data_IF_097907194934
#
_entry.id   IF_097907194934
#
_cell.length_a   1.000
_cell.length_b   1.000
_cell.length_c   1.000
_cell.angle_alpha   90.00
_cell.angle_beta   90.00
_cell.angle_gamma   90.00
#
_symmetry.space_group_name_H-M   'P 1'
#
loop_
_entity.id
_entity.type
_entity.pdbx_description
1 polymer ?
#
# COMPACT_ATOMS: atom_id res chain seq x y z
N UNK A 1 -29.74 30.19 4.60
CA UNK A 1 -29.75 29.32 3.94
C UNK A 1 -28.85 28.32 3.30
N UNK A 2 -27.61 28.08 4.81
CA UNK A 2 -26.50 27.16 3.77
C UNK A 2 -26.80 25.74 3.16
N UNK A 3 -27.86 25.62 3.68
CA UNK A 3 -27.85 23.90 3.00
C UNK A 3 -28.32 23.57 1.48
N UNK A 4 -28.74 24.94 1.00
CA UNK A 4 -28.61 24.96 -0.10
C UNK A 4 -27.40 25.03 -1.12
N UNK A 5 -26.78 26.11 -0.72
CA UNK A 5 -25.53 26.35 -1.65
C UNK A 5 -24.49 25.32 -2.27
N UNK A 6 -24.24 24.32 -0.95
CA UNK A 6 -23.28 23.14 -1.89
C UNK A 6 -23.88 22.56 -2.70
N UNK A 7 -25.15 22.49 -2.81
CA UNK A 7 -26.11 21.78 -4.01
C UNK A 7 -25.85 22.66 -5.57
N UNK A 8 -26.38 23.71 -5.39
CA UNK A 8 -26.24 24.85 -6.37
C UNK A 8 -24.55 25.16 -6.95
N UNK A 9 -23.85 24.62 -6.63
CA UNK A 9 -22.32 24.73 -6.53
C UNK A 9 -22.05 23.13 -7.65
N UNK A 10 -22.42 21.99 -7.38
CA UNK A 10 -22.55 20.83 -7.98
C UNK A 10 -21.56 20.22 -7.05
N UNK A 11 -21.03 20.67 -5.73
CA UNK A 11 -20.16 19.75 -4.96
C UNK A 11 -20.98 18.74 -3.82
N UNK A 12 -22.51 18.51 -4.37
CA UNK A 12 -22.68 17.58 -4.15
C UNK A 12 -22.98 16.30 -5.08
N UNK A 13 -23.00 14.97 -5.46
CA UNK A 13 -23.15 14.36 -6.54
C UNK A 13 -24.63 13.85 -6.78
N UNK A 14 -25.23 14.32 -7.67
CA UNK A 14 -26.81 14.00 -7.75
C UNK A 14 -26.72 12.10 -8.12
N UNK A 15 -27.40 11.26 -7.34
CA UNK A 15 -27.13 9.88 -7.25
C UNK A 15 -28.93 9.50 -8.82
N UNK A 16 -28.58 9.83 -9.68
CA UNK A 16 -29.30 9.43 -11.07
C UNK A 16 -28.78 8.52 -12.03
N UNK A 17 -28.87 6.79 -11.79
CA UNK A 17 -28.52 6.24 -12.84
C UNK A 17 -28.96 6.42 -14.50
N UNK A 18 -27.86 6.50 -14.86
CA UNK A 18 -28.05 6.75 -16.46
C UNK A 18 -27.52 5.17 -17.01
N UNK A 19 -28.41 4.41 -17.95
CA UNK A 19 -28.52 3.41 -18.48
C UNK A 19 -27.12 3.43 -19.55
N UNK A 20 -26.39 1.99 -19.61
CA UNK A 20 -25.69 1.88 -20.98
C UNK A 20 -26.38 0.45 -21.31
N UNK A 21 -25.63 0.87 -23.13
CA UNK A 21 -25.61 -0.46 -23.90
C UNK A 21 -24.68 -1.41 -24.16
N UNK A 22 -25.49 -2.87 -24.17
CA UNK A 22 -23.99 -3.77 -24.25
C UNK A 22 -23.96 -4.19 -25.65
N UNK A 23 -22.91 -4.85 -25.57
CA UNK A 23 -22.89 -5.82 -27.12
C UNK A 23 -21.70 -6.93 -26.57
N UNK A 24 -21.87 -7.99 -26.93
CA UNK A 24 -21.55 -9.57 -27.19
C UNK A 24 -20.33 -9.26 -28.05
N UNK A 25 -19.07 -10.73 -28.15
CA UNK A 25 -18.72 -12.44 -28.03
C UNK A 25 -17.81 -12.71 -27.86
N UNK A 26 -17.23 -14.41 -27.99
CA UNK A 26 -17.92 -15.45 -27.88
C UNK A 26 -17.10 -16.22 -28.16
N UNK A 27 -16.89 -17.60 -27.44
CA UNK A 27 -16.16 -18.32 -27.06
C UNK A 27 -14.83 -18.60 -26.75
N UNK A 28 -13.81 -19.64 -27.08
CA UNK A 28 -14.26 -20.67 -27.41
C UNK A 28 -13.18 -22.17 -25.84
N UNK A 29 -13.61 -23.36 -25.94
CA UNK A 29 -13.08 -24.55 -25.81
C UNK A 29 -11.58 -24.86 -24.48
N UNK A 30 -11.44 -25.24 -23.77
CA UNK A 30 -12.20 -27.02 -23.26
C UNK A 30 -11.47 -27.81 -22.57
N UNK A 31 -11.25 -28.10 -21.34
CA UNK A 31 -10.23 -28.61 -20.49
C UNK A 31 -11.12 -28.40 -19.29
N UNK A 32 -11.18 -29.81 -18.57
CA UNK A 32 -12.38 -30.33 -17.08
C UNK A 32 -11.47 -29.85 -16.53
N UNK A 33 -11.14 -28.19 -15.83
CA UNK A 33 -10.65 -28.10 -14.26
C UNK A 33 -11.52 -28.43 -13.07
N UNK A 34 -10.86 -29.10 -12.31
CA UNK A 34 -11.56 -29.05 -11.05
C UNK A 34 -11.71 -28.43 -10.24
N UNK A 35 -13.16 -26.99 -9.99
CA UNK A 35 -12.72 -25.61 -9.56
C UNK A 35 -13.17 -25.78 -7.91
N UNK A 36 -13.12 -25.28 -6.85
CA UNK A 36 -13.01 -24.99 -5.72
C UNK A 36 -14.63 -24.81 -6.07
N UNK A 37 -15.93 -25.35 -6.00
CA UNK A 37 -16.88 -24.91 -5.73
C UNK A 37 -17.66 -24.75 -3.92
N UNK A 38 -16.51 -24.72 -3.32
CA UNK A 38 -17.04 -24.09 -2.14
C UNK A 38 -17.17 -22.94 -2.02
N UNK A 39 -18.62 -22.15 -1.43
CA UNK A 39 -19.03 -21.13 -2.00
C UNK A 39 -19.54 -20.87 -0.12
N UNK A 40 -18.52 -19.49 -0.01
CA UNK A 40 -18.90 -18.75 1.25
C UNK A 40 -20.37 -18.71 1.76
N UNK A 41 -20.18 -19.31 3.00
CA UNK A 41 -21.96 -19.54 3.59
C UNK A 41 -21.44 -18.55 5.30
N UNK A 42 -22.67 -18.32 6.12
CA UNK A 42 -22.52 -17.96 6.85
C UNK A 42 -22.66 -18.99 7.67
N UNK A 43 -22.21 -18.55 9.37
CA UNK A 43 -22.59 -19.80 10.09
C UNK A 43 -23.79 -19.61 10.62
N UNK A 44 -24.82 -20.51 10.89
CA UNK A 44 -26.06 -20.87 11.49
C UNK A 44 -26.46 -20.70 12.87
N UNK A 45 -24.83 -20.54 13.76
CA UNK A 45 -24.75 -20.75 14.83
C UNK A 45 -25.16 -18.99 15.57
N UNK A 46 -26.39 -19.39 16.72
CA UNK A 46 -26.75 -17.85 16.75
C UNK A 46 -25.45 -17.19 17.82
N UNK A 47 -25.50 -15.81 17.49
CA UNK A 47 -24.46 -14.78 18.09
C UNK A 47 -23.05 -14.69 17.19
N UNK A 48 -22.95 -16.24 16.17
CA UNK A 48 -21.88 -15.95 15.19
C UNK A 48 -22.01 -15.12 13.59
N UNK A 49 -21.25 -14.66 13.39
CA UNK A 49 -21.30 -13.21 12.48
C UNK A 49 -20.41 -13.93 11.30
N UNK A 50 -19.70 -15.23 11.61
CA UNK A 50 -18.84 -15.56 10.66
C UNK A 50 -19.34 -16.17 9.44
N UNK A 51 -18.86 -15.89 8.14
CA UNK A 51 -18.71 -15.77 7.01
C UNK A 51 -17.49 -16.64 5.80
N UNK A 52 -18.14 -17.99 5.58
CA UNK A 52 -16.72 -18.39 5.56
C UNK A 52 -16.98 -19.76 4.55
N UNK A 53 -15.81 -20.69 3.67
CA UNK A 53 -16.15 -21.21 2.79
C UNK A 53 -15.98 -22.53 3.12
N UNK A 54 -15.33 -23.12 4.18
CA UNK A 54 -15.84 -24.10 4.57
C UNK A 54 -15.46 -24.64 5.99
N UNK A 55 -17.12 -24.45 6.50
CA UNK A 55 -17.73 -24.04 7.81
C UNK A 55 -17.68 -25.34 8.40
N UNK A 56 -17.15 -26.56 8.13
CA UNK A 56 -16.71 -27.60 9.36
C UNK A 56 -15.49 -27.18 9.64
N UNK A 57 -14.27 -26.17 8.85
CA UNK A 57 -13.25 -26.42 9.90
C UNK A 57 -13.49 -25.25 10.42
N UNK A 58 -14.23 -24.10 10.67
CA UNK A 58 -15.04 -22.97 11.22
C UNK A 58 -15.43 -23.18 12.90
N UNK A 59 -16.07 -24.28 12.42
CA UNK A 59 -17.29 -24.63 13.56
C UNK A 59 -16.42 -26.00 14.73
N UNK A 60 -14.78 -26.09 14.13
CA UNK A 60 -13.57 -27.03 15.30
C UNK A 60 -13.02 -25.95 15.33
N UNK A 61 -12.51 -24.73 15.11
CA UNK A 61 -11.84 -23.33 15.63
C UNK A 61 -12.66 -22.80 16.42
N UNK A 62 -13.61 -22.12 15.50
CA UNK A 62 -14.58 -21.10 16.83
C UNK A 62 -15.68 -21.79 17.87
N UNK A 63 -16.10 -23.46 17.94
CA UNK A 63 -17.59 -23.73 18.36
C UNK A 63 -16.44 -25.02 18.69
N UNK A 64 -15.73 -24.97 19.76
CA UNK A 64 -15.20 -26.32 20.29
C UNK A 64 -16.12 -26.99 20.74
N UNK A 65 -17.06 -26.61 21.40
CA UNK A 65 -17.92 -27.11 22.11
C UNK A 65 -18.97 -28.44 21.43
N UNK A 66 -18.56 -27.95 20.24
CA UNK A 66 -19.90 -28.72 19.31
C UNK A 66 -19.03 -29.79 18.42
N UNK A 67 -19.36 -31.36 19.37
CA UNK A 67 -18.52 -32.10 18.68
C UNK A 67 -18.19 -32.93 17.18
N UNK A 68 -17.23 -32.82 16.19
CA UNK A 68 -17.29 -33.53 15.38
C UNK A 68 -18.20 -34.29 14.61
N UNK A 69 -19.39 -34.60 14.23
CA UNK A 69 -20.15 -35.94 14.07
C UNK A 69 -21.34 -35.90 14.93
N UNK A 70 -21.89 -35.19 15.54
CA UNK A 70 -23.02 -34.87 16.31
C UNK A 70 -24.01 -34.82 15.52
N UNK A 71 -25.03 -35.26 16.76
CA UNK A 71 -26.68 -34.75 15.97
C UNK A 71 -26.71 -33.51 15.23
N UNK A 72 -26.00 -32.69 16.26
CA UNK A 72 -25.98 -31.11 16.13
C UNK A 72 -25.52 -30.34 14.95
N UNK A 73 -23.94 -30.85 14.67
CA UNK A 73 -22.87 -30.59 14.00
C UNK A 73 -23.42 -30.74 12.48
N UNK A 74 -23.94 -32.20 12.80
CA UNK A 74 -24.91 -32.41 11.02
C UNK A 74 -26.04 -31.82 11.05
N UNK A 75 -26.76 -31.00 11.45
CA UNK A 75 -27.80 -30.07 11.52
C UNK A 75 -27.20 -28.86 11.03
N UNK A 76 -26.22 -27.85 11.84
CA UNK A 76 -25.79 -27.07 11.49
C UNK A 76 -24.87 -26.82 10.10
N UNK A 77 -24.12 -28.15 9.77
CA UNK A 77 -23.69 -28.18 8.35
C UNK A 77 -25.26 -28.22 6.92
N UNK A 78 -26.10 -29.01 7.98
CA UNK A 78 -27.31 -29.21 6.40
C UNK A 78 -28.10 -27.70 6.38
N UNK A 79 -28.16 -27.12 7.49
CA UNK A 79 -29.17 -25.24 7.39
C UNK A 79 -28.43 -24.95 6.56
N UNK A 80 -26.95 -24.59 6.61
CA UNK A 80 -25.54 -23.96 6.25
C UNK A 80 -25.75 -24.56 4.96
N UNK A 81 -26.08 -25.21 4.15
CA UNK A 81 -26.53 -25.59 3.13
C UNK A 81 -27.47 -25.30 2.46
N UNK A 82 -28.72 -24.88 2.96
CA UNK A 82 -29.80 -24.80 2.81
C UNK A 82 -29.84 -23.51 2.53
N UNK A 83 -29.34 -22.34 3.51
CA UNK A 83 -28.81 -21.16 3.17
C UNK A 83 -28.45 -20.89 2.54
N UNK A 84 -29.56 -19.38 1.96
CA UNK A 84 -29.04 -18.54 0.73
C UNK A 84 -27.29 -18.05 0.44
N UNK A 85 -26.62 -18.83 -0.37
CA UNK A 85 -24.95 -18.36 -0.32
C UNK A 85 -24.92 -17.06 -0.40
N UNK A 86 -24.15 -16.34 0.35
CA UNK A 86 -23.69 -15.15 0.42
C UNK A 86 -23.19 -14.52 -0.85
N UNK A 87 -24.38 -13.18 -1.65
CA UNK A 87 -23.65 -13.01 -2.94
C UNK A 87 -22.86 -11.15 -1.76
N UNK A 88 -22.20 -10.86 -2.58
CA UNK A 88 -21.31 -9.37 -1.89
C UNK A 88 -22.63 -8.60 -2.53
N UNK A 89 -22.88 -7.26 -1.72
CA UNK A 89 -23.59 -6.45 -2.08
C UNK A 89 -22.77 -5.49 -3.82
N UNK A 90 -23.93 -5.12 -4.55
CA UNK A 90 -23.85 -4.64 -5.80
C UNK A 90 -23.14 -3.60 -5.95
N UNK A 91 -22.65 -2.93 -4.50
CA UNK A 91 -21.40 -1.63 -4.68
C UNK A 91 -20.45 -2.17 -4.23
N UNK A 92 -20.14 -3.20 -4.12
CA UNK A 92 -18.66 -3.99 -4.75
C UNK A 92 -18.46 -4.77 -5.68
N UNK A 93 -19.07 -3.93 -6.91
CA UNK A 93 -18.33 -3.78 -8.32
C UNK A 93 -16.91 -3.37 -8.79
N UNK A 94 -15.59 -3.42 -7.65
CA UNK A 94 -14.87 -3.14 -8.35
C UNK A 94 -14.80 -3.58 -9.69
N UNK A 95 -14.47 -2.55 -10.77
CA UNK A 95 -14.31 -2.92 -12.18
C UNK A 95 -12.88 -3.97 -11.87
N UNK A 96 -13.68 -5.36 -12.77
CA UNK A 96 -12.57 -5.93 -13.20
C UNK A 96 -12.56 -6.36 -14.77
N UNK A 97 -11.48 -5.37 -14.95
CA UNK A 97 -11.48 -5.85 -16.47
C UNK A 97 -11.10 -7.29 -16.46
N UNK A 98 -11.14 -8.08 -17.62
CA UNK A 98 -10.93 -9.82 -17.59
C UNK A 98 -9.94 -10.15 -17.92
N UNK A 99 -8.63 -9.40 -17.60
CA UNK A 99 -7.56 -10.01 -17.98
C UNK A 99 -6.87 -11.04 -17.23
N UNK A 100 -6.98 -10.64 -15.65
CA UNK A 100 -6.78 -11.33 -14.28
C UNK A 100 -6.81 -12.60 -14.28
N UNK A 101 -7.20 -13.50 -15.36
CA UNK A 101 -7.15 -15.04 -15.11
C UNK A 101 -6.23 -15.65 -15.92
N UNK A 102 -4.79 -15.28 -15.87
CA UNK A 102 -4.16 -16.63 -17.08
C UNK A 102 -2.59 -16.54 -15.96
N UNK A 103 -2.52 -16.73 -14.96
CA UNK A 103 -1.48 -17.48 -14.20
C UNK A 103 -1.68 -18.51 -13.64
N UNK A 104 -0.80 -19.88 -14.16
CA UNK A 104 -0.93 -20.80 -13.35
C UNK A 104 -0.47 -21.09 -11.94
N UNK A 105 -0.78 -21.64 -10.78
CA UNK A 105 -0.40 -22.33 -9.71
C UNK A 105 0.15 -24.38 -10.13
N UNK A 106 1.30 -23.84 -10.43
CA UNK A 106 1.57 -25.52 -10.16
C UNK A 106 2.03 -25.84 -8.96
N UNK A 107 2.36 -26.37 -8.36
CA UNK A 107 2.25 -27.36 -7.23
C UNK A 107 3.86 -27.96 -7.50
N UNK A 108 5.46 -27.08 -7.21
CA UNK A 108 6.60 -27.34 -6.68
C UNK A 108 6.91 -26.58 -6.02
N UNK A 109 8.12 -27.10 -5.00
CA UNK A 109 8.63 -26.00 -3.76
C UNK A 109 8.55 -24.62 -3.72
N UNK A 110 7.92 -23.75 -3.17
CA UNK A 110 7.72 -22.60 -3.22
C UNK A 110 9.25 -21.74 -3.00
N UNK A 111 10.22 -21.57 -4.09
CA UNK A 111 10.72 -20.35 -4.18
C UNK A 111 10.29 -19.19 -4.31
N UNK A 112 9.82 -18.30 -3.30
CA UNK A 112 8.84 -17.25 -2.75
C UNK A 112 10.00 -15.97 -4.09
N UNK A 113 10.53 -15.99 -4.65
CA UNK A 113 11.45 -15.02 -5.14
C UNK A 113 10.74 -13.94 -6.35
N UNK A 114 9.53 -14.70 -7.03
CA UNK A 114 9.10 -13.90 -7.81
C UNK A 114 7.98 -13.02 -7.37
N UNK A 115 7.89 -13.29 -6.18
CA UNK A 115 6.86 -12.06 -5.88
C UNK A 115 7.73 -10.58 -5.26
N UNK A 116 8.48 -9.98 -6.44
CA UNK A 116 8.78 -8.38 -6.34
C UNK A 116 7.57 -7.96 -5.79
N UNK A 117 8.26 -6.89 -4.58
CA UNK A 117 7.60 -6.08 -3.95
C UNK A 117 6.41 -5.56 -4.98
N UNK A 118 5.56 -5.91 -5.42
CA UNK A 118 4.47 -4.94 -6.37
C UNK A 118 5.00 -3.60 -5.60
N UNK A 119 5.70 -2.60 -6.31
CA UNK A 119 5.95 -1.24 -5.86
C UNK A 119 4.44 -0.54 -5.20
N UNK A 120 3.84 -1.32 -4.07
CA UNK A 120 2.66 -0.25 -3.54
C UNK A 120 3.42 1.27 -3.96
N UNK A 121 2.35 1.83 -4.12
CA UNK A 121 2.12 3.73 -4.36
C UNK A 121 2.44 3.77 -3.07
N UNK A 122 2.89 3.35 -2.36
CA UNK A 122 3.42 4.05 -0.99
C UNK A 122 4.56 5.36 -1.14
N UNK A 123 3.80 6.61 -1.42
CA UNK A 123 4.12 7.87 -1.09
C UNK A 123 5.39 8.18 -0.50
N UNK A 124 6.90 8.28 -0.49
CA UNK A 124 8.00 8.16 0.06
C UNK A 124 7.84 9.28 1.68
N UNK A 125 7.85 8.26 2.59
CA UNK A 125 7.42 9.18 3.91
C UNK A 125 8.24 10.28 3.80
N UNK A 126 7.77 11.02 4.85
CA UNK A 126 8.28 13.03 4.45
C UNK A 126 9.81 12.67 4.99
N UNK A 127 10.26 11.55 6.25
CA UNK A 127 11.69 11.34 6.22
C UNK A 127 12.03 10.58 4.70
N UNK A 128 11.93 9.86 3.79
CA UNK A 128 12.15 9.20 3.00
C UNK A 128 12.34 10.48 1.52
N UNK A 129 11.38 11.43 1.63
CA UNK A 129 11.47 12.65 0.86
C UNK A 129 12.86 13.59 1.43
N UNK A 130 13.36 13.87 2.64
CA UNK A 130 14.27 14.64 3.01
C UNK A 130 15.28 13.94 2.94
N UNK A 131 15.90 12.46 3.43
CA UNK A 131 17.16 11.98 2.80
C UNK A 131 17.16 12.00 1.27
N UNK A 132 16.32 11.81 0.80
CA UNK A 132 17.01 11.97 -0.67
C UNK A 132 17.12 13.42 -1.33
N UNK A 133 16.68 14.40 -0.61
CA UNK A 133 16.93 15.88 -0.27
C UNK A 133 18.60 16.01 0.18
N UNK A 134 18.89 15.29 0.96
CA UNK A 134 19.95 15.36 1.91
C UNK A 134 20.78 14.45 1.22
N UNK A 135 20.75 13.88 0.59
CA UNK A 135 21.48 13.13 -0.26
C UNK A 135 22.16 13.63 -1.65
N UNK A 136 21.17 14.61 -2.73
CA UNK A 136 21.26 15.23 -3.71
C UNK A 136 21.97 16.56 -2.89
N UNK A 137 22.40 16.70 -2.11
CA UNK A 137 23.17 18.08 -1.78
C UNK A 137 24.79 17.80 -1.56
N UNK A 138 24.94 16.39 -1.16
CA UNK A 138 25.77 15.61 -0.96
C UNK A 138 26.46 14.98 -2.48
N UNK A 139 25.42 14.97 -3.44
CA UNK A 139 26.17 15.15 -4.38
C UNK A 139 26.51 15.97 -5.46
N UNK A 140 26.67 17.20 -5.28
CA UNK A 140 27.29 18.23 -5.97
C UNK A 140 28.84 18.45 -5.81
N UNK A 141 29.57 17.07 -4.93
CA UNK A 141 30.87 17.12 -5.22
C UNK A 141 31.33 15.76 -5.57
N UNK A 142 32.63 16.07 -6.83
CA UNK A 142 33.78 15.37 -7.44
C UNK A 142 33.17 13.41 -7.53
N UNK A 143 34.36 13.17 -8.42
CA UNK A 143 34.69 11.68 -9.13
C UNK A 143 33.87 11.48 -10.01
N UNK A 144 34.24 12.22 -11.51
CA UNK A 144 33.83 11.82 -12.81
C UNK A 144 33.00 10.45 -12.78
N UNK A 145 34.04 9.52 -12.80
CA UNK A 145 34.01 7.77 -12.84
C UNK A 145 32.94 7.33 -12.42
N UNK A 146 32.75 7.70 -10.73
CA UNK A 146 32.02 7.28 -10.17
C UNK A 146 30.23 7.71 -10.17
N UNK A 147 30.29 9.20 -10.68
CA UNK A 147 29.25 9.79 -11.56
C UNK A 147 28.87 8.51 -13.23
N UNK A 148 29.89 7.99 -13.46
CA UNK A 148 29.52 7.50 -14.46
C UNK A 148 28.64 6.27 -14.68
N UNK A 149 29.32 4.80 -13.68
CA UNK A 149 28.54 3.93 -12.87
C UNK A 149 27.01 4.25 -12.93
N UNK A 150 26.70 5.39 -11.81
CA UNK A 150 25.42 6.04 -11.76
C UNK A 150 24.40 6.58 -12.73
N UNK A 151 25.22 6.74 -13.45
CA UNK A 151 24.27 7.17 -14.61
C UNK A 151 24.14 6.48 -15.73
N UNK A 152 25.22 5.12 -15.57
CA UNK A 152 24.59 3.78 -16.58
C UNK A 152 23.75 2.83 -15.58
N UNK A 153 23.81 2.67 -14.06
CA UNK A 153 23.13 1.94 -13.97
C UNK A 153 21.50 2.72 -13.72
N UNK A 154 21.71 3.67 -13.73
CA UNK A 154 20.24 4.87 -13.64
C UNK A 154 19.84 4.26 -15.26
N UNK A 155 20.28 4.48 -16.05
CA UNK A 155 19.86 4.27 -17.79
C UNK A 155 19.61 2.26 -17.53
N UNK A 156 20.10 2.02 -17.25
CA UNK A 156 20.11 0.23 -17.09
C UNK A 156 18.52 0.01 -16.46
N UNK A 157 18.55 0.76 -15.37
CA UNK A 157 17.07 0.39 -14.54
C UNK A 157 15.38 0.87 -15.67
N UNK A 158 15.86 1.73 -16.46
CA UNK A 158 14.95 2.44 -17.34
C UNK A 158 14.83 1.09 -18.13
N UNK A 159 15.79 0.22 -18.63
CA UNK A 159 16.33 -0.62 -19.90
C UNK A 159 15.02 -1.80 -19.72
N UNK A 160 15.19 -2.66 -20.59
CA UNK A 160 14.52 -4.20 -21.11
C UNK A 160 14.58 -4.95 -19.38
N UNK A 161 15.93 -4.82 -19.56
CA UNK A 161 16.90 -5.76 -18.51
C UNK A 161 16.92 -4.97 -16.88
N UNK A 162 16.87 -4.05 -17.05
CA UNK A 162 16.22 -3.59 -15.17
C UNK A 162 14.99 -3.25 -15.14
N UNK A 163 14.14 -3.80 -16.23
CA UNK A 163 13.02 -3.67 -15.53
C UNK A 163 12.01 -2.69 -16.14
N UNK A 164 12.25 -1.76 -16.60
CA UNK A 164 11.28 -0.18 -16.83
C UNK A 164 11.03 0.55 -15.93
N UNK A 165 11.97 0.68 -14.92
CA UNK A 165 11.93 1.42 -13.89
C UNK A 165 11.60 2.87 -14.25
N UNK A 166 10.32 3.56 -13.87
CA UNK A 166 10.41 4.94 -14.22
C UNK A 166 11.97 5.44 -13.61
N UNK A 167 11.76 7.18 -14.34
CA UNK A 167 12.84 7.94 -14.06
C UNK A 167 12.82 8.52 -12.66
N UNK A 168 11.73 8.54 -11.77
CA UNK A 168 11.85 8.62 -10.41
C UNK A 168 12.35 7.60 -9.18
N UNK A 169 11.81 6.58 -9.63
CA UNK A 169 12.24 4.98 -8.69
C UNK A 169 13.68 4.74 -9.49
N UNK A 170 14.08 5.19 -10.88
CA UNK A 170 15.81 4.64 -10.74
C UNK A 170 16.27 5.81 -10.42
N UNK A 171 15.98 6.74 -10.05
CA UNK A 171 16.70 7.92 -9.22
C UNK A 171 16.85 7.75 -7.77
N UNK A 172 16.18 7.08 -7.28
CA UNK A 172 15.48 6.49 -5.97
C UNK A 172 16.79 5.49 -5.58
N UNK A 173 16.21 4.75 -6.05
CA UNK A 173 17.68 3.45 -5.90
C UNK A 173 18.76 3.93 -6.34
N UNK A 174 19.45 4.91 -7.46
CA UNK A 174 20.72 5.16 -7.39
C UNK A 174 21.03 5.96 -6.03
N UNK A 175 20.15 6.90 -5.78
CA UNK A 175 20.71 7.37 -4.19
C UNK A 175 20.00 6.55 -3.03
N UNK A 176 19.71 5.55 -3.06
CA UNK A 176 19.69 4.79 -2.12
C UNK A 176 20.97 3.98 -1.74
N UNK A 177 21.29 3.40 -3.14
CA UNK A 177 23.17 3.00 -3.07
C UNK A 177 23.99 4.23 -2.53
N UNK A 178 24.05 4.98 -3.59
CA UNK A 178 24.85 6.01 -2.49
C UNK A 178 24.84 5.88 -1.10
N UNK A 179 23.52 5.79 -0.49
CA UNK A 179 23.76 6.02 0.56
C UNK A 179 24.31 5.05 1.46
N UNK A 180 23.24 3.81 0.70
CA UNK A 180 24.38 2.43 2.24
C UNK A 180 25.93 3.09 1.45
N UNK A 181 26.45 3.00 0.25
CA UNK A 181 27.92 3.49 0.34
C UNK A 181 28.78 4.27 1.04
N UNK A 182 28.49 5.82 1.08
CA UNK A 182 28.40 6.95 2.13
C UNK A 182 28.74 6.14 3.49
N UNK A 183 27.89 5.00 3.63
CA UNK A 183 27.69 4.43 5.40
C UNK A 183 28.60 3.51 5.87
N UNK A 184 29.18 2.59 4.54
CA UNK A 184 30.30 1.71 5.02
C UNK A 184 31.21 2.19 4.54
N UNK A 185 31.54 3.16 3.52
CA UNK A 185 33.00 3.29 2.90
C UNK A 185 32.99 4.70 2.39
N UNK A 186 33.12 6.16 3.02
CA UNK A 186 33.76 6.89 3.13
C UNK A 186 34.05 7.39 1.61
N UNK A 187 35.29 6.30 1.23
CA UNK A 187 35.77 6.60 -0.21
C UNK A 187 35.18 6.30 -1.27
N UNK A 188 34.07 5.83 -1.21
CA UNK A 188 32.68 5.45 -2.37
C UNK A 188 33.29 4.66 -3.32
N UNK A 189 33.97 3.63 -2.84
CA UNK A 189 34.47 2.62 -3.92
C UNK A 189 33.17 1.30 -3.84
N UNK A 190 32.78 1.47 -5.02
CA UNK A 190 31.66 0.34 -5.37
C UNK A 190 32.12 -0.82 -4.64
N UNK A 191 33.14 -1.65 -5.14
CA UNK A 191 34.01 -2.37 -4.79
C UNK A 191 33.12 -3.00 -3.02
N UNK A 192 33.20 -1.95 -2.47
CA UNK A 192 32.72 -1.96 -0.88
C UNK A 192 31.39 -2.43 -0.79
N UNK A 193 30.76 -2.08 -1.91
CA UNK A 193 28.84 -2.92 -1.74
C UNK A 193 28.99 -4.02 -1.42
N UNK A 194 29.98 -4.92 -2.07
CA UNK A 194 30.44 -6.66 -2.45
C UNK A 194 31.19 -6.96 -1.23
N UNK A 195 31.05 -5.99 0.09
CA UNK A 195 31.56 -6.58 1.24
C UNK A 195 30.77 -7.30 2.03
N UNK A 196 30.41 -8.11 2.34
CA UNK A 196 29.56 -8.41 3.37
C UNK A 196 29.01 -7.90 4.87
N UNK A 197 30.73 -7.56 5.40
CA UNK A 197 30.53 -7.39 6.49
C UNK A 197 30.77 -6.14 7.04
N UNK A 198 31.23 -4.85 5.87
CA UNK A 198 30.35 -3.95 5.76
C UNK A 198 29.07 -3.77 5.90
N UNK A 199 28.54 -4.35 5.07
CA UNK A 199 26.77 -4.03 4.51
C UNK A 199 26.31 -4.93 6.21
N UNK A 200 26.49 -5.73 6.57
CA UNK A 200 25.80 -6.05 7.78
C UNK A 200 26.44 -5.52 8.83
N UNK A 201 27.27 -5.51 8.88
CA UNK A 201 28.09 -4.91 10.41
C UNK A 201 27.81 -3.38 10.59
N UNK A 202 28.05 -2.68 9.63
CA UNK A 202 28.19 -1.30 9.44
C UNK A 202 26.40 -0.77 9.09
N UNK A 203 26.38 -1.12 7.87
CA UNK A 203 24.78 -0.22 7.21
C UNK A 203 23.65 -1.13 7.74
N UNK A 204 23.65 -2.01 8.13
CA UNK A 204 22.29 -2.70 8.88
C UNK A 204 21.82 -2.11 10.26
N UNK A 205 23.26 -2.26 10.68
CA UNK A 205 22.94 -2.08 12.24
C UNK A 205 22.66 -0.40 12.67
N UNK A 206 23.43 0.27 11.86
CA UNK A 206 22.85 1.67 11.39
C UNK A 206 21.21 1.86 10.83
N UNK A 207 20.98 1.17 9.78
CA UNK A 207 19.60 1.41 9.26
C UNK A 207 18.58 0.84 10.20
N UNK A 208 18.87 -0.26 11.24
CA UNK A 208 17.81 -0.70 11.92
C UNK A 208 17.55 0.59 13.20
N UNK A 209 18.39 1.22 13.84
CA UNK A 209 17.90 2.30 14.69
C UNK A 209 17.81 3.69 14.09
N UNK A 210 17.62 3.90 12.61
CA UNK A 210 17.05 4.84 12.15
C UNK A 210 16.50 5.09 11.49
N UNK A 211 15.72 3.65 10.58
CA UNK A 211 14.54 3.81 9.60
C UNK A 211 13.76 2.20 9.87
N UNK A 212 12.67 2.96 9.32
CA UNK A 212 11.27 1.48 8.68
C UNK A 212 11.88 0.58 8.16
N UNK A 213 11.73 -0.86 8.51
CA UNK A 213 11.82 -2.27 8.41
C UNK A 213 11.57 -2.17 6.18
N UNK A 214 10.46 -1.26 6.06
CA UNK A 214 10.12 -1.12 4.82
C UNK A 214 11.43 -0.67 3.96
N UNK A 215 11.34 0.48 4.85
CA UNK A 215 12.57 1.55 4.21
C UNK A 215 13.73 0.96 4.26
N UNK A 216 14.26 -0.03 4.99
CA UNK A 216 15.64 -0.71 5.60
C UNK A 216 15.31 -1.74 3.81
N UNK A 217 14.30 -2.26 3.65
CA UNK A 217 13.81 -3.58 2.42
C UNK A 217 14.32 -2.87 1.14
N UNK A 218 13.71 -1.47 1.20
CA UNK A 218 14.00 -0.50 0.04
C UNK A 218 15.49 -0.39 0.00
N UNK A 219 16.00 0.19 0.28
CA UNK A 219 17.49 0.40 0.19
C UNK A 219 18.41 -1.25 -0.28
N UNK A 220 17.72 -2.30 0.21
CA UNK A 220 18.19 -3.80 0.19
C UNK A 220 17.81 -4.07 -1.03
N UNK A 221 16.54 -3.34 -1.78
CA UNK A 221 16.19 -3.86 -2.86
C UNK A 221 17.40 -3.05 -4.12
N UNK A 222 17.76 -1.75 -3.54
CA UNK A 222 18.50 -1.19 -4.85
C UNK A 222 19.78 -2.12 -4.68
N UNK A 223 20.07 -2.57 -3.59
CA UNK A 223 21.76 -3.07 -3.38
C UNK A 223 21.50 -4.53 -4.16
N UNK A 224 20.68 -5.42 -4.35
CA UNK A 224 19.51 -6.96 -5.33
C UNK A 224 20.12 -6.02 -7.00
N UNK A 225 18.75 -5.28 -7.33
CA UNK A 225 19.36 -4.45 -8.51
C UNK A 225 20.62 -4.30 -8.85
N UNK A 226 21.29 -3.52 -8.08
CA UNK A 226 22.98 -3.41 -8.43
C UNK A 226 23.79 -4.26 -8.53
N UNK A 227 23.40 -5.52 -7.66
CA UNK A 227 23.92 -6.81 -8.04
C UNK A 227 23.72 -7.62 -9.78
N UNK A 228 22.32 -7.02 -10.00
CA UNK A 228 21.93 -7.62 -11.29
C UNK A 228 22.55 -7.03 -12.67
N UNK A 229 22.55 -5.57 -12.27
CA UNK A 229 23.37 -4.79 -13.08
C UNK A 229 24.99 -5.05 -13.27
N UNK A 230 25.68 -5.32 -12.18
CA UNK A 230 27.46 -5.31 -12.13
C UNK A 230 27.11 -6.94 -13.34
N UNK A 231 26.63 -8.05 -12.55
CA UNK A 231 26.35 -9.43 -13.18
C UNK A 231 26.05 -9.00 -14.79
N UNK A 232 25.25 -8.54 -15.30
CA UNK A 232 24.85 -8.18 -16.88
C UNK A 232 26.03 -7.15 -17.40
N UNK A 233 25.91 -5.96 -16.91
CA UNK A 233 26.88 -4.89 -17.77
C UNK A 233 28.22 -5.10 -17.70
N UNK A 234 28.99 -5.76 -16.51
CA UNK A 234 29.94 -5.77 -15.94
C UNK A 234 30.82 -4.58 -16.40
N UNK A 235 30.80 -3.22 -15.83
CA UNK A 235 31.13 -1.93 -15.58
C UNK A 235 32.72 -1.92 -15.30
N UNK A 236 33.49 -1.57 -16.35
CA UNK A 236 35.00 -1.65 -16.29
C UNK A 236 35.37 -1.03 -15.02
N UNK A 237 34.60 0.00 -13.95
CA UNK A 237 35.19 0.35 -12.83
C UNK A 237 34.90 -0.31 -11.58
N UNK A 238 34.23 -1.74 -11.86
CA UNK A 238 33.77 -2.53 -10.78
C UNK A 238 34.48 -3.47 -10.76
N UNK A 239 35.66 -3.52 -10.19
CA UNK A 239 36.42 -5.04 -10.57
C UNK A 239 36.25 -5.81 -9.13
N UNK A 240 35.08 -7.14 -9.62
CA UNK A 240 34.53 -7.86 -8.56
C UNK A 240 34.46 -8.87 -9.06
N UNK A 241 34.72 -10.31 -8.48
CA UNK A 241 34.79 -11.56 -8.66
C UNK A 241 32.46 -11.86 -8.53
N UNK A 242 31.71 -12.31 -10.13
CA UNK A 242 30.87 -12.63 -10.03
C UNK A 242 30.41 -13.36 -8.78
N UNK A 243 30.98 -14.46 -8.51
CA UNK A 243 30.60 -14.87 -7.13
C UNK A 243 30.67 -14.18 -5.70
N UNK A 244 31.16 -13.38 -5.60
CA UNK A 244 31.12 -12.56 -4.77
C UNK A 244 29.53 -11.64 -4.70
N UNK A 245 29.70 -10.85 -5.92
CA UNK A 245 28.27 -10.63 -6.67
C UNK A 245 27.15 -10.79 -6.02
N UNK A 246 26.87 -12.52 -6.58
CA UNK A 246 26.11 -13.23 -6.08
C UNK A 246 25.69 -13.32 -5.05
N UNK A 247 27.12 -13.84 -3.76
CA UNK A 247 26.79 -13.97 -2.62
C UNK A 247 26.17 -12.70 -1.84
N UNK A 248 26.29 -11.00 -2.30
CA UNK A 248 25.74 -10.32 -1.64
C UNK A 248 24.44 -10.18 -2.11
N UNK A 249 23.91 -10.12 -3.24
CA UNK A 249 22.49 -10.04 -3.85
C UNK A 249 21.60 -11.24 -3.10
N UNK A 250 22.00 -12.50 -2.81
CA UNK A 250 21.42 -13.84 -1.78
C UNK A 250 21.48 -13.12 -0.45
N UNK A 251 22.52 -12.54 0.05
CA UNK A 251 22.47 -12.01 1.04
C UNK A 251 21.32 -10.83 1.82
N UNK A 252 21.35 -9.77 0.40
CA UNK A 252 20.55 -8.86 0.40
C UNK A 252 18.95 -9.34 0.54
N UNK A 253 18.98 -10.51 -0.11
CA UNK A 253 17.61 -10.96 -0.20
C UNK A 253 17.08 -11.43 1.18
N UNK A 254 18.09 -12.37 1.74
CA UNK A 254 18.07 -12.97 3.09
C UNK A 254 17.76 -11.98 4.49
N UNK A 255 18.33 -10.98 4.57
CA UNK A 255 18.25 -9.74 5.21
C UNK A 255 17.03 -8.58 4.97
N UNK A 256 16.50 -8.76 3.65
CA UNK A 256 15.08 -8.05 3.44
C UNK A 256 13.82 -8.90 3.78
N UNK A 257 13.99 -10.32 3.61
CA UNK A 257 13.14 -11.46 4.45
C UNK A 257 13.53 -11.27 6.01
N UNK A 258 14.28 -11.14 6.43
CA UNK A 258 14.18 -10.95 8.10
C UNK A 258 12.89 -9.67 8.77
N UNK A 259 13.31 -8.35 8.00
CA UNK A 259 12.01 -7.45 8.44
C UNK A 259 10.75 -7.95 8.01
N UNK A 260 10.67 -9.24 7.15
CA UNK A 260 8.96 -9.35 7.18
C UNK A 260 8.13 -9.24 8.21
N UNK A 261 8.32 -9.83 9.26
CA UNK A 261 7.76 -9.93 10.57
C UNK A 261 7.59 -8.22 11.00
N UNK A 262 8.61 -7.74 11.08
CA UNK A 262 8.81 -5.98 11.75
C UNK A 262 7.62 -5.21 10.67
N UNK A 263 7.59 -5.70 9.35
CA UNK A 263 6.87 -4.61 8.54
C UNK A 263 5.57 -4.85 8.53
N UNK A 264 5.19 -5.97 8.73
CA UNK A 264 4.01 -6.64 9.49
C UNK A 264 3.51 -6.46 10.12
N UNK A 265 3.62 -6.31 11.35
CA UNK A 265 3.57 -6.14 12.82
C UNK A 265 3.36 -4.49 12.57
N UNK A 266 4.28 -3.79 11.81
CA UNK A 266 3.88 -1.86 12.21
C UNK A 266 2.95 -1.62 11.00
N UNK A 267 2.77 -2.67 9.78
CA UNK A 267 1.28 -2.67 8.93
C UNK A 267 0.10 -2.51 9.70
N UNK A 268 -0.28 -3.70 10.81
CA UNK A 268 -0.64 -3.81 11.88
C UNK A 268 -1.62 -3.06 12.71
N UNK A 269 -0.20 -2.55 13.09
CA UNK A 269 -0.17 -1.35 14.63
C UNK A 269 -0.37 -0.02 13.51
N UNK A 270 0.05 0.13 12.27
CA UNK A 270 -0.81 1.48 11.63
C UNK A 270 -2.31 1.35 11.35
N UNK A 271 -2.73 0.20 11.16
CA UNK A 271 -3.88 -0.23 10.77
C UNK A 271 -5.28 0.12 12.41
N UNK A 272 -4.70 -0.07 12.95
CA UNK A 272 -5.03 -0.76 14.77
C UNK A 272 -5.01 1.04 15.11
N UNK A 273 -4.12 1.94 14.56
CA UNK A 273 -4.12 3.11 15.28
C UNK A 273 -5.26 4.20 14.16
N UNK A 274 -4.97 3.68 12.77
CA UNK A 274 -6.13 4.25 12.07
C UNK A 274 -7.83 4.19 12.13
N UNK A 275 -7.87 3.16 12.80
CA UNK A 275 -9.05 2.55 13.39
C UNK A 275 -9.29 3.21 14.61
N UNK A 276 -8.08 3.37 15.41
CA UNK A 276 -8.97 4.11 16.85
C UNK A 276 -8.96 5.69 16.46
N UNK A 277 -8.22 5.79 15.54
CA UNK A 277 -8.32 7.71 15.32
C UNK A 277 -9.65 7.84 14.36
N UNK A 278 -10.53 7.03 13.98
CA UNK A 278 -11.84 7.23 13.59
C UNK A 278 -12.44 8.34 13.66
N UNK A 279 -12.82 9.14 12.80
CA UNK A 279 -13.32 10.84 12.64
C UNK A 279 -14.99 10.00 13.00
N UNK A 280 -15.58 9.86 14.50
CA UNK A 280 -16.95 9.40 14.86
C UNK A 280 -17.84 10.45 14.68
N UNK A 281 -19.29 9.99 14.60
CA UNK A 281 -20.58 10.74 14.35
C UNK A 281 -20.43 11.76 15.69
N UNK A 282 -20.22 11.41 16.74
CA UNK A 282 -20.02 12.17 17.92
C UNK A 282 -19.05 13.30 17.63
N UNK A 283 -17.68 13.60 17.31
CA UNK A 283 -17.15 14.31 16.94
C UNK A 283 -17.43 14.82 16.21
N UNK A 284 -18.31 14.80 14.74
CA UNK A 284 -18.71 15.52 14.14
C UNK A 284 -19.68 16.22 14.22
N UNK A 285 -20.30 15.97 15.44
CA UNK A 285 -21.46 16.47 15.93
C UNK A 285 -21.32 17.43 17.12
N UNK A 286 -20.13 17.13 17.78
CA UNK A 286 -19.23 18.17 18.63
C UNK A 286 -18.88 19.31 17.94
N UNK A 287 -18.47 18.95 16.67
CA UNK A 287 -17.71 20.48 15.54
C UNK A 287 -18.21 20.93 15.46
N UNK A 288 -19.56 21.10 14.37
CA UNK A 288 -21.14 21.15 14.17
C UNK A 288 -21.67 22.41 15.11
N UNK A 289 -21.41 21.82 16.62
CA UNK A 289 -21.63 22.76 17.58
C UNK A 289 -20.89 23.76 18.07
N UNK A 290 -19.53 23.94 17.56
CA UNK A 290 -18.64 24.59 18.02
C UNK A 290 -18.40 25.67 17.64
N UNK A 291 -18.16 26.87 17.90
CA UNK A 291 -18.15 28.02 18.16
C UNK A 291 -17.44 28.39 16.32
N UNK A 292 -16.31 27.64 16.44
CA UNK A 292 -15.62 27.64 15.17
C UNK A 292 -16.93 27.69 13.85
N UNK A 293 -17.42 26.28 13.83
CA UNK A 293 -18.47 26.01 12.93
C UNK A 293 -19.41 27.40 12.83
N UNK A 294 -20.24 27.66 13.73
CA UNK A 294 -21.10 28.82 14.12
C UNK A 294 -20.44 29.85 13.28
N UNK A 295 -19.09 30.66 14.02
CA UNK A 295 -18.61 31.72 13.29
C UNK A 295 -18.11 31.42 11.84
N UNK A 296 -17.99 30.53 11.43
CA UNK A 296 -18.03 30.20 9.90
C UNK A 296 -18.89 30.61 8.95
N UNK A 297 -20.11 29.84 9.77
CA UNK A 297 -21.36 29.81 9.21
C UNK A 297 -21.85 31.17 9.21
N UNK A 298 -21.51 31.98 9.77
CA UNK A 298 -22.28 33.56 10.21
C UNK A 298 -21.50 34.43 8.74
N UNK A 299 -20.35 33.84 8.79
CA UNK A 299 -19.56 34.62 8.02
C UNK A 299 -19.66 34.54 6.67
N UNK A 300 -20.44 32.92 6.48
CA UNK A 300 -20.97 32.86 5.49
C UNK A 300 -22.29 33.32 4.79
N UNK A 301 -23.05 33.19 5.44
CA UNK A 301 -24.15 34.17 5.39
C UNK A 301 -24.15 35.60 5.40
N UNK A 302 -23.57 36.27 6.11
CA UNK A 302 -23.02 37.73 5.83
C UNK A 302 -22.35 38.22 4.36
N UNK A 303 -21.21 37.48 3.87
CA UNK A 303 -20.53 37.14 2.37
C UNK A 303 -21.35 37.02 1.38
N UNK A 304 -22.99 36.43 1.83
CA UNK A 304 -24.26 35.72 0.78
C UNK A 304 -24.87 37.00 0.41
N UNK A 305 -24.73 38.36 1.60
CA UNK A 305 -25.65 39.28 1.58
C UNK A 305 -25.28 40.74 1.29
N UNK A 306 -23.76 40.74 1.70
CA UNK A 306 -22.91 41.82 1.60
C UNK A 306 -21.85 42.30 0.56
N UNK A 307 -21.87 43.02 -0.52
CA UNK A 307 -20.88 43.35 -1.47
C UNK A 307 -19.39 43.92 -0.90
N UNK A 308 -19.28 44.23 0.19
CA UNK A 308 -18.14 45.21 1.00
C UNK A 308 -17.42 44.35 2.17
N UNK A 309 -17.70 43.28 2.18
CA UNK A 309 -16.93 42.86 3.46
C UNK A 309 -15.52 42.42 3.09
N UNK A 310 -14.35 43.16 4.26
CA UNK A 310 -13.01 42.80 4.30
C UNK A 310 -12.45 41.57 4.95
N UNK A 311 -12.39 40.55 3.94
CA UNK A 311 -11.69 39.30 4.43
C UNK A 311 -10.39 39.53 4.68
N UNK A 312 -9.84 39.02 6.44
CA UNK A 312 -8.95 38.81 6.45
C UNK A 312 -8.32 37.86 6.58
N UNK A 313 -7.02 37.35 6.90
CA UNK A 313 -6.21 36.19 6.80
C UNK A 313 -7.17 35.00 8.03
N UNK A 314 -7.32 35.71 9.09
CA UNK A 314 -8.38 34.12 10.42
C UNK A 314 -9.73 34.05 9.42
N UNK A 315 -10.47 35.21 9.06
CA UNK A 315 -11.71 34.52 8.55
C UNK A 315 -11.58 33.55 7.39
N UNK A 316 -10.77 33.99 6.02
CA UNK A 316 -10.28 33.45 5.05
C UNK A 316 -10.17 31.84 5.28
N UNK A 317 -8.83 31.48 7.14
CA UNK A 317 -8.40 30.68 7.30
C UNK A 317 -9.41 29.23 7.78
N UNK A 318 -11.13 30.44 8.74
CA UNK A 318 -11.71 29.62 9.52
C UNK A 318 -12.38 29.05 8.09
N UNK A 319 -13.23 30.23 7.35
CA UNK A 319 -13.88 29.54 6.47
C UNK A 319 -13.06 28.60 5.12
N UNK A 320 -12.07 28.35 5.03
CA UNK A 320 -11.40 27.29 4.47
C UNK A 320 -11.40 26.15 5.00
N UNK A 321 -11.02 25.93 6.08
CA UNK A 321 -11.02 24.72 7.01
C UNK A 321 -12.19 24.32 7.64
N UNK A 322 -13.20 25.01 7.53
CA UNK A 322 -15.13 24.67 7.79
C UNK A 322 -15.61 23.72 6.13
N UNK A 323 -15.38 24.58 5.21
CA UNK A 323 -15.53 24.34 3.79
C UNK A 323 -14.56 22.75 3.64
N UNK A 324 -13.62 22.84 4.25
CA UNK A 324 -12.71 21.78 3.68
C UNK A 324 -13.07 20.38 4.82
N UNK A 325 -13.37 20.67 5.42
CA UNK A 325 -13.98 19.76 6.75
C UNK A 325 -15.29 19.40 6.62
N UNK A 326 -16.31 19.94 5.79
CA UNK A 326 -17.58 19.92 5.48
C UNK A 326 -17.57 19.41 4.00
N UNK A 327 -16.50 18.81 3.09
CA UNK A 327 -16.29 18.42 2.30
C UNK A 327 -15.77 16.83 2.26
N UNK A 328 -15.35 16.85 3.13
CA UNK A 328 -14.32 15.93 3.52
C UNK A 328 -15.60 14.57 4.57
N UNK A 329 -16.23 15.05 5.47
CA UNK A 329 -17.45 14.91 5.76
C UNK A 329 -18.47 14.13 5.01
N UNK A 330 -18.77 15.19 3.60
CA UNK A 330 -19.43 14.74 2.69
C UNK A 330 -19.22 13.89 2.11
N UNK A 331 -17.73 13.56 1.75
CA UNK A 331 -17.64 13.08 0.76
C UNK A 331 -16.57 11.72 1.47
N UNK A 332 -16.76 11.49 2.74
CA UNK A 332 -16.06 10.20 3.26
C UNK A 332 -16.77 9.62 3.54
N UNK A 333 -16.77 8.02 2.30
CA UNK A 333 -17.28 6.90 2.53
C UNK A 333 -17.33 6.26 4.01
N UNK A 334 -18.91 6.15 4.24
CA UNK A 334 -18.86 6.09 6.11
C UNK A 334 -18.37 5.08 6.20
N UNK A 335 -17.30 4.96 6.59
CA UNK A 335 -16.66 3.26 7.23
C UNK A 335 -16.55 3.35 8.80
N UNK A 336 -17.45 3.28 9.39
CA UNK A 336 -17.69 3.40 10.45
C UNK A 336 -19.56 2.98 11.18
N UNK A 337 -20.11 2.44 11.84
CA UNK A 337 -21.39 1.68 12.74
C UNK A 337 -22.38 2.38 12.28
N UNK A 338 -23.08 1.48 11.18
CA UNK A 338 -24.72 1.70 10.81
C UNK A 338 -25.35 1.27 12.63
N UNK A 339 -25.16 1.65 13.78
CA UNK A 339 -26.21 1.92 14.77
C UNK A 339 -27.79 1.45 14.33
N UNK A 340 -28.15 0.21 14.89
CA UNK A 340 -29.25 -0.75 14.20
C UNK A 340 -30.36 -0.36 15.21
#
# INVERSE_FOLDING_TARGET
MARKATSSYGMRKSFEPKPVKNNKSESSEGKKIYTDYHRHRACPIQGCKSVVKRLSNHIRQVHRDIPVGSPFYKKILREARSAKTWKPSEQVKRFRTEEETKIKKCSLAESEDEVEVQTNNTEPSEEEQAIMESAEEAYSSNVEDEINVVSSFRSWLQSADGGRKDKKLSKQHASQLFRILQIIDPSLQFESLFNKTLVRDTFLKQAEAKYTADTVKAYLLSLRHFCSYVVAEKPESVAVDPALVQQIQEKARLWSMSYRKDSKRRYLEKMDNDLSNLVTPKMVNEYERSEAARSAVNLLEQLSGAHSLQVNQSMYTLVRDFILLEITIANAHRSGDRQI
#
